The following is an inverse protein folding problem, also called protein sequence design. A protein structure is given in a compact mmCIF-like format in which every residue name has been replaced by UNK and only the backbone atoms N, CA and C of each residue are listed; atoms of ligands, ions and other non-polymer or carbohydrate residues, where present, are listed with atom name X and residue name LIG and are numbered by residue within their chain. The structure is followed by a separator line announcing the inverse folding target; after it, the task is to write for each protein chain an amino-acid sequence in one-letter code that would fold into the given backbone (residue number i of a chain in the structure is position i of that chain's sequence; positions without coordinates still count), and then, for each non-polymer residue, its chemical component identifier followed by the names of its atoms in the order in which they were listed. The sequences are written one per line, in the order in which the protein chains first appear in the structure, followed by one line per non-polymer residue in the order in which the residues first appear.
data_IF_971883699040
#
_entry.id   IF_971883699040
#
_cell.length_a   1.000
_cell.length_b   1.000
_cell.length_c   1.000
_cell.angle_alpha   90.00
_cell.angle_beta   90.00
_cell.angle_gamma   90.00
#
_symmetry.space_group_name_H-M   'P 1'
#
loop_
_entity.id
_entity.type
_entity.pdbx_description
1 polymer ?
#
# COMPACT_ATOMS: atom_id res chain seq x y z
N UNK A 1 -2.22 -2.76 5.13
CA UNK A 1 -1.83 -2.31 4.02
C UNK A 1 -3.34 -1.52 3.85
N UNK A 2 -3.19 -0.60 3.35
CA UNK A 2 -4.04 0.75 3.03
C UNK A 2 -3.75 2.34 3.58
N UNK A 3 -2.01 1.90 4.51
CA UNK A 3 -1.56 3.22 4.91
C UNK A 3 -0.39 3.53 4.03
N UNK A 4 -0.68 2.82 3.21
CA UNK A 4 0.82 2.95 2.08
C UNK A 4 0.71 3.94 1.53
N UNK A 5 1.92 5.15 1.76
CA UNK A 5 2.44 6.12 1.11
C UNK A 5 3.84 6.01 0.32
N UNK A 6 3.83 6.19 -0.83
CA UNK A 6 4.85 6.98 -1.85
C UNK A 6 4.58 7.66 -2.44
N UNK A 7 6.52 8.07 -2.30
CA UNK A 7 6.62 9.98 -3.10
C UNK A 7 8.18 9.73 -3.97
N UNK A 8 7.57 10.56 -5.47
CA UNK A 8 8.62 10.72 -6.03
C UNK A 8 8.46 12.43 -6.80
N UNK A 9 9.89 12.47 -7.43
CA UNK A 9 9.98 13.83 -8.18
C UNK A 9 8.98 13.43 -9.20
N UNK A 10 7.78 14.66 -9.78
CA UNK A 10 7.76 14.65 -10.76
C UNK A 10 8.39 14.43 -12.20
N UNK A 11 9.83 14.64 -11.76
CA UNK A 11 10.96 14.57 -13.06
C UNK A 11 11.35 12.71 -13.03
N UNK A 12 10.84 12.25 -12.32
CA UNK A 12 11.54 10.75 -12.10
C UNK A 12 10.04 10.37 -13.25
N UNK A 13 9.02 10.64 -12.76
CA UNK A 13 7.72 10.15 -12.82
C UNK A 13 7.40 10.06 -14.18
N UNK A 14 7.95 11.53 -14.85
CA UNK A 14 8.13 11.87 -16.56
C UNK A 14 8.63 11.25 -17.30
N UNK A 15 9.85 10.79 -16.47
CA UNK A 15 11.07 9.67 -17.15
C UNK A 15 10.23 8.41 -17.22
N UNK A 16 9.83 7.74 -16.20
CA UNK A 16 9.10 6.50 -16.12
C UNK A 16 8.18 6.17 -16.99
N UNK A 17 7.40 6.93 -17.62
CA UNK A 17 6.13 7.51 -18.63
C UNK A 17 6.60 6.76 -19.70
N UNK A 18 8.02 7.89 -19.80
CA UNK A 18 8.58 7.53 -21.39
C UNK A 18 9.08 6.47 -21.49
N UNK A 19 9.87 6.03 -20.38
CA UNK A 19 10.47 4.63 -20.40
C UNK A 19 10.52 3.55 -20.18
N UNK A 20 8.98 3.62 -19.51
CA UNK A 20 8.44 1.55 -18.99
C UNK A 20 8.12 1.30 -20.41
N UNK A 21 8.35 -0.13 -19.92
CA UNK A 21 7.89 -0.82 -21.31
C UNK A 21 7.20 -2.16 -20.51
N UNK A 22 7.43 -2.35 -18.99
CA UNK A 22 6.51 -3.65 -18.92
C UNK A 22 5.62 -3.20 -18.17
N UNK A 23 4.03 -3.85 -18.63
CA UNK A 23 2.77 -3.85 -18.13
C UNK A 23 2.64 -3.36 -16.82
N UNK A 24 3.06 -4.04 -16.04
CA UNK A 24 3.49 -3.68 -14.38
C UNK A 24 3.82 -2.36 -14.16
N UNK A 25 4.76 -1.65 -15.06
CA UNK A 25 5.52 -0.43 -14.49
C UNK A 25 4.62 0.65 -14.85
N UNK A 26 3.45 0.21 -16.00
CA UNK A 26 2.64 1.81 -16.60
C UNK A 26 1.20 0.78 -15.43
N UNK A 27 1.35 0.30 -14.91
CA UNK A 27 0.02 0.00 -13.70
C UNK A 27 0.36 0.76 -12.65
N UNK A 28 1.40 0.21 -11.86
CA UNK A 28 1.75 0.13 -10.68
C UNK A 28 2.42 1.14 -10.43
N UNK A 29 2.96 1.85 -11.43
CA UNK A 29 4.19 2.79 -11.22
C UNK A 29 5.66 2.98 -10.93
N UNK A 30 5.17 2.54 -9.26
CA UNK A 30 6.53 2.87 -8.49
C UNK A 30 7.42 1.91 -8.46
N UNK A 31 6.87 0.47 -8.96
CA UNK A 31 7.90 -0.88 -8.87
C UNK A 31 9.18 -0.06 -10.37
N UNK A 32 9.07 0.62 -11.03
CA UNK A 32 9.66 0.81 -11.95
C UNK A 32 10.88 1.12 -11.36
N UNK A 33 10.53 2.19 -10.02
CA UNK A 33 11.85 2.56 -9.30
C UNK A 33 12.68 1.69 -8.43
N UNK A 34 12.18 1.18 -8.07
CA UNK A 34 13.24 0.24 -7.51
C UNK A 34 12.83 -0.86 -7.13
N UNK A 35 12.33 -1.72 -8.21
CA UNK A 35 12.69 -3.47 -8.45
C UNK A 35 14.21 -3.36 -9.01
N UNK A 36 14.41 -5.10 -8.30
CA UNK A 36 16.03 -5.09 -8.06
C UNK A 36 16.76 -4.22 -7.17
N UNK A 37 16.01 -3.09 -6.20
CA UNK A 37 17.09 -2.67 -5.24
C UNK A 37 17.53 -3.67 -4.19
N UNK A 38 19.23 -3.32 -3.47
CA UNK A 38 19.22 -3.60 -2.65
C UNK A 38 19.02 -2.94 -1.27
N UNK A 39 18.56 -3.34 -0.59
CA UNK A 39 18.50 -2.06 0.63
C UNK A 39 18.99 -2.59 1.94
N UNK A 40 19.87 -1.58 2.17
CA UNK A 40 20.63 -1.41 3.55
C UNK A 40 20.11 -0.81 5.00
N UNK A 41 20.39 -1.76 5.62
CA UNK A 41 19.39 -0.95 7.12
C UNK A 41 20.41 0.41 7.45
N UNK A 42 19.92 1.49 7.92
CA UNK A 42 21.00 2.92 8.16
C UNK A 42 19.65 2.98 9.82
N UNK A 43 18.87 2.64 10.07
CA UNK A 43 17.92 2.78 11.26
C UNK A 43 17.44 1.40 11.58
N UNK A 44 16.58 1.68 12.67
CA UNK A 44 15.03 1.17 13.27
C UNK A 44 13.97 1.22 11.86
N UNK A 45 13.97 2.28 11.54
CA UNK A 45 13.20 2.72 10.53
C UNK A 45 13.06 3.33 9.05
N UNK A 46 14.52 3.20 8.89
CA UNK A 46 15.00 3.41 7.08
C UNK A 46 15.87 2.37 7.17
N UNK A 47 15.72 2.31 5.69
CA UNK A 47 16.43 1.56 4.93
C UNK A 47 16.54 1.99 3.56
N UNK A 48 17.86 2.29 2.80
CA UNK A 48 18.09 2.95 1.72
C UNK A 48 18.47 2.03 0.68
N UNK A 49 18.90 2.09 -0.22
CA UNK A 49 19.36 1.32 -1.38
C UNK A 49 19.60 2.62 -2.83
N UNK A 50 20.19 1.91 -3.52
CA UNK A 50 20.46 2.49 -5.23
C UNK A 50 19.69 1.54 -5.79
N UNK A 51 18.47 1.62 -6.72
CA UNK A 51 18.23 1.22 -7.74
C UNK A 51 19.00 0.62 -8.82
N UNK A 52 19.07 -0.34 -9.87
CA UNK A 52 19.93 -0.72 -11.34
C UNK A 52 19.44 0.35 -11.90
N UNK A 53 18.37 1.17 -12.18
CA UNK A 53 17.93 2.14 -12.92
C UNK A 53 18.42 3.72 -12.31
N UNK A 54 19.50 3.52 -11.10
CA UNK A 54 20.05 4.95 -10.68
C UNK A 54 19.38 5.83 -9.64
N UNK A 55 18.20 5.08 -9.57
CA UNK A 55 17.08 5.90 -8.25
C UNK A 55 17.50 5.69 -7.02
N UNK A 56 17.82 6.80 -6.45
CA UNK A 56 18.10 6.38 -4.65
C UNK A 56 16.53 6.28 -3.81
N UNK A 57 16.53 5.32 -3.60
CA UNK A 57 15.40 4.05 -2.68
C UNK A 57 15.53 4.68 -1.00
N UNK A 58 14.52 5.29 -0.65
CA UNK A 58 14.45 5.21 1.19
C UNK A 58 13.19 4.54 1.21
N UNK A 59 13.32 3.75 2.10
CA UNK A 59 11.86 2.61 2.43
C UNK A 59 12.13 2.96 4.00
N UNK A 60 10.67 3.61 4.54
CA UNK A 60 10.39 4.33 6.03
C UNK A 60 9.46 2.99 6.29
N UNK A 61 9.98 2.55 7.73
CA UNK A 61 9.06 1.77 8.44
C UNK A 61 8.78 2.43 9.37
N UNK A 62 7.21 2.49 9.59
CA UNK A 62 6.73 2.53 11.13
C UNK A 62 7.44 1.71 12.15
N UNK A 63 7.15 2.30 13.57
CA UNK A 63 8.04 1.67 14.46
C UNK A 63 7.16 0.03 15.19
N UNK A 64 5.76 0.17 15.02
CA UNK A 64 4.74 -0.98 14.97
C UNK A 64 4.75 -1.17 13.75
N UNK A 65 4.95 -2.71 13.22
CA UNK A 65 4.24 -3.03 12.30
C UNK A 65 2.92 -3.46 12.74
N UNK A 66 2.47 -3.05 10.90
CA UNK A 66 0.59 -3.03 11.59
C UNK A 66 0.25 -3.82 9.83
N UNK A 67 0.98 -4.06 9.33
CA UNK A 67 0.99 -5.06 8.07
C UNK A 67 -0.34 -5.93 8.11
N UNK A 68 -0.52 -6.68 9.28
CA UNK A 68 -1.61 -7.54 9.49
C UNK A 68 -3.14 -7.06 9.11
N UNK A 69 -3.48 -5.48 9.32
CA UNK A 69 -4.28 -5.00 8.98
C UNK A 69 -4.83 -4.66 7.36
N UNK A 70 -5.86 -5.28 6.70
CA UNK A 70 -6.34 -5.18 5.79
C UNK A 70 -7.19 -3.92 5.71
N UNK A 71 -6.67 -2.57 5.25
CA UNK A 71 -7.71 -1.47 5.37
C UNK A 71 -7.65 -0.82 3.96
N UNK A 72 -8.12 -1.88 2.91
CA UNK A 72 -8.08 -2.01 1.37
C UNK A 72 -9.68 -1.69 1.53
N UNK A 73 -10.24 -1.83 0.19
CA UNK A 73 -11.71 -2.16 -0.10
C UNK A 73 -11.64 -2.47 -1.81
N UNK A 74 -11.19 -3.57 -2.02
CA UNK A 74 -11.05 -4.53 -3.36
C UNK A 74 -11.50 -5.94 -2.96
N UNK A 75 -12.77 -6.21 -2.39
CA UNK A 75 -13.47 -7.41 -2.06
C UNK A 75 -14.78 -6.72 -1.20
N UNK A 76 -16.06 -7.55 -1.23
CA UNK A 76 -17.47 -6.86 -0.62
C UNK A 76 -16.60 -7.58 1.12
N UNK A 77 -16.08 -7.98 1.73
CA UNK A 77 -15.75 -8.94 2.23
C UNK A 77 -14.64 -7.73 3.35
N UNK A 78 -14.41 -6.69 2.43
CA UNK A 78 -13.64 -5.32 2.59
C UNK A 78 -14.20 -4.36 2.91
N UNK A 79 -15.44 -3.73 1.98
CA UNK A 79 -16.37 -2.70 1.90
C UNK A 79 -17.12 -3.33 3.35
N UNK A 80 -17.58 -4.58 3.42
CA UNK A 80 -18.32 -4.39 4.68
C UNK A 80 -17.11 -4.20 5.85
N UNK A 81 -16.03 -4.83 6.59
CA UNK A 81 -15.70 -4.19 7.21
C UNK A 81 -15.47 -2.73 6.92
N UNK A 82 -15.31 -1.61 5.98
CA UNK A 82 -14.77 -0.08 6.61
C UNK A 82 -16.63 0.35 6.87
N UNK A 83 -17.92 -0.17 6.79
CA UNK A 83 -18.82 -0.07 6.34
C UNK A 83 -19.32 -0.30 8.08
N UNK A 84 -18.69 -1.23 8.75
CA UNK A 84 -18.88 -1.45 10.24
C UNK A 84 -17.75 -0.21 10.85
N UNK A 85 -16.83 -0.24 10.78
CA UNK A 85 -16.10 0.62 11.32
C UNK A 85 -16.27 2.03 10.70
N UNK A 86 -17.17 2.55 9.87
CA UNK A 86 -17.48 3.82 9.85
C UNK A 86 -19.06 4.23 10.46
N UNK A 87 -19.37 2.92 11.06
CA UNK A 87 -20.86 3.13 11.83
C UNK A 87 -20.45 3.51 13.20
N UNK A 88 -19.25 3.08 13.61
CA UNK A 88 -18.66 3.19 14.83
C UNK A 88 -18.26 4.69 15.39
N UNK A 89 -18.00 5.74 14.45
CA UNK A 89 -17.78 6.69 14.30
C UNK A 89 -19.21 7.98 14.46
N UNK A 90 -20.28 7.23 14.27
CA UNK A 90 -21.45 8.05 14.48
C UNK A 90 -21.53 9.54 13.18
N UNK A 91 -21.19 9.10 11.98
CA UNK A 91 -21.18 9.78 11.25
C UNK A 91 -20.34 11.15 11.07
N UNK A 92 -19.03 10.73 11.92
CA UNK A 92 -18.09 11.56 11.84
C UNK A 92 -16.75 11.03 10.78
N UNK A 93 -16.49 12.09 9.76
CA UNK A 93 -15.67 11.58 8.64
C UNK A 93 -14.26 12.48 9.33
N UNK A 94 -13.64 12.42 10.63
CA UNK A 94 -12.73 13.43 10.33
C UNK A 94 -12.11 12.99 12.03
N UNK A 95 -12.53 11.71 12.08
CA UNK A 95 -11.58 10.41 12.77
C UNK A 95 -9.87 10.05 12.01
N UNK A 96 -8.81 9.96 13.07
CA UNK A 96 -7.91 9.06 12.29
C UNK A 96 -7.76 8.00 12.01
N UNK A 97 -6.94 7.55 11.63
CA UNK A 97 -6.19 5.93 11.30
C UNK A 97 -6.04 5.61 12.49
N UNK A 98 -5.28 6.04 13.89
CA UNK A 98 -5.30 5.61 15.04
C UNK A 98 -6.45 5.51 15.79
N UNK A 99 -7.68 6.26 15.61
CA UNK A 99 -8.56 5.75 16.06
C UNK A 99 -9.25 4.95 15.48
N UNK A 100 -9.02 4.45 14.63
CA UNK A 100 -9.42 3.16 13.62
C UNK A 100 -8.79 2.26 14.11
N UNK A 101 -7.69 2.21 14.27
CA UNK A 101 -6.67 1.15 15.29
C UNK A 101 -7.67 0.66 17.06
N UNK A 102 -7.38 1.71 17.48
CA UNK A 102 -7.85 1.60 18.89
C UNK A 102 -9.12 0.86 18.61
N UNK A 103 -10.23 1.22 17.86
CA UNK A 103 -11.37 0.77 17.34
C UNK A 103 -11.35 -0.95 17.42
N UNK A 104 -10.02 -1.02 16.55
CA UNK A 104 -9.88 -2.36 15.80
C UNK A 104 -9.75 -3.29 16.94
N UNK A 105 -8.43 -2.79 17.79
CA UNK A 105 -7.74 -3.18 18.68
C UNK A 105 -8.92 -3.97 19.98
N UNK A 106 -9.88 -2.98 20.28
CA UNK A 106 -11.24 -2.91 21.05
C UNK A 106 -12.37 -4.16 20.66
N UNK A 107 -12.07 -4.17 18.99
CA UNK A 107 -13.10 -4.93 18.88
C UNK A 107 -12.95 -6.07 17.69
N UNK A 108 -12.40 -6.82 17.99
CA UNK A 108 -11.55 -7.95 17.28
C UNK A 108 -12.39 -8.99 16.43
N UNK A 109 -13.62 -9.01 16.77
CA UNK A 109 -14.29 -9.37 15.63
C UNK A 109 -14.39 -9.10 14.22
N UNK A 110 -13.92 -7.30 14.39
CA UNK A 110 -14.21 -6.21 12.62
C UNK A 110 -12.85 -7.08 12.09
N UNK A 111 -11.78 -7.92 12.34
CA UNK A 111 -10.80 -7.98 11.89
C UNK A 111 -11.61 -9.70 11.06
N UNK A 112 -12.18 -10.39 11.74
CA UNK A 112 -12.56 -10.94 11.22
C UNK A 112 -13.30 -11.29 9.80
N UNK A 113 -13.86 -10.52 9.34
CA UNK A 113 -14.73 -9.83 8.55
C UNK A 113 -13.89 -10.49 7.08
N UNK A 114 -12.60 -9.70 7.05
CA UNK A 114 -11.94 -9.96 5.74
C UNK A 114 -10.51 -10.42 6.12
N UNK A 115 -10.36 -11.50 6.92
CA UNK A 115 -9.53 -12.10 7.74
C UNK A 115 -9.05 -13.11 6.33
N UNK A 116 -10.10 -13.56 5.47
CA UNK A 116 -9.99 -14.67 4.63
C UNK A 116 -9.13 -14.05 3.15
N UNK A 117 -9.64 -13.00 3.25
CA UNK A 117 -8.88 -12.38 2.02
C UNK A 117 -7.37 -12.22 1.66
N UNK A 118 -7.19 -13.16 0.60
CA UNK A 118 -5.96 -13.11 -0.38
C UNK A 118 -5.13 -12.06 -0.74
N UNK A 119 -4.13 -11.26 -0.10
CA UNK A 119 -3.75 -9.92 -0.12
C UNK A 119 -3.21 -10.42 -2.20
N UNK A 120 -3.54 -9.35 -3.36
CA UNK A 120 -3.05 -9.52 -4.65
C UNK A 120 -1.83 -8.88 -4.33
N UNK A 121 -0.99 -9.31 -5.27
CA UNK A 121 0.60 -9.10 -5.56
C UNK A 121 0.74 -7.46 -6.61
N UNK A 122 1.76 -6.65 -6.71
CA UNK A 122 2.69 -5.57 -7.25
C UNK A 122 2.91 -6.26 -8.71
N UNK A 123 2.87 -7.82 -9.05
CA UNK A 123 2.98 -8.28 -10.20
C UNK A 123 1.29 -8.94 -10.82
N UNK A 124 0.28 -8.35 -9.92
CA UNK A 124 -0.95 -8.76 -10.48
C UNK A 124 -1.23 -7.70 -11.06
N UNK A 125 -1.97 -7.75 -13.05
CA UNK A 125 -1.85 -6.69 -13.57
C UNK A 125 -3.64 -6.62 -13.61
N UNK A 126 -4.03 -6.12 -13.66
CA UNK A 126 -5.64 -5.95 -14.29
C UNK A 126 -5.72 -6.48 -15.77
N UNK A 127 -5.94 -7.76 -15.98
CA UNK A 127 -6.31 -8.47 -17.25
C UNK A 127 -7.53 -7.31 -18.10
N UNK A 128 -8.23 -6.72 -17.75
CA UNK A 128 -9.27 -5.97 -18.36
C UNK A 128 -8.68 -4.75 -19.30
N UNK A 129 -7.16 -4.27 -18.89
CA UNK A 129 -6.31 -3.48 -19.04
C UNK A 129 -5.80 -3.63 -20.41
N UNK A 130 -5.25 -4.86 -20.80
CA UNK A 130 -4.11 -5.45 -21.35
C UNK A 130 -5.38 -6.16 -22.71
N UNK A 131 -7.13 -5.44 -23.01
CA UNK A 131 -7.27 -5.78 -23.92
C UNK A 131 -7.90 -4.60 -25.02
N UNK A 132 -6.84 -3.89 -24.83
CA UNK A 132 -7.02 -2.55 -26.31
C UNK A 132 -5.66 -2.16 -27.22
#
# INVERSE_FOLDING_TARGET
IGLDVEACTFKVLAKAWKEAKEPQHREHAMPYFYEGVQLTTVSRQLQTGTSPRGYNIALLHHTTDFGDYRWTVDTPEDLEFMRQVYARFDGRDDFSWKEVLDLVHNNPELMKINSGVKHKTLKDIDERATGC
#
